data_IF_630299204783
#
_entry.id   IF_630299204783
#
_cell.length_a   1.000
_cell.length_b   1.000
_cell.length_c   1.000
_cell.angle_alpha   90.00
_cell.angle_beta   90.00
_cell.angle_gamma   90.00
#
_symmetry.space_group_name_H-M   'P 1'
#
loop_
_entity.id
_entity.type
_entity.pdbx_description
1 polymer ?
#
# COMPACT_ATOMS: atom_id res chain seq x y z
N UNK A 1 -15.34 -2.88 7.35
CA UNK A 1 -14.44 -1.62 6.85
C UNK A 1 -13.28 -2.84 6.60
N UNK A 2 -12.90 -2.99 5.68
CA UNK A 2 -11.88 -3.53 4.68
C UNK A 2 -10.65 -2.72 5.13
N UNK A 3 -9.37 -2.92 5.79
CA UNK A 3 -8.25 -2.33 5.76
C UNK A 3 -7.76 -2.98 4.28
N UNK A 4 -7.78 -1.90 3.20
CA UNK A 4 -7.14 -1.99 1.81
C UNK A 4 -5.56 -2.44 1.99
N UNK A 5 -4.50 -3.16 1.56
CA UNK A 5 -3.21 -3.51 1.96
C UNK A 5 -2.36 -2.10 1.56
N UNK A 6 -3.60 -1.10 0.35
CA UNK A 6 -2.90 -0.27 -0.19
C UNK A 6 -2.23 0.90 0.57
N UNK A 7 -3.16 1.63 1.55
CA UNK A 7 -2.32 2.50 2.76
C UNK A 7 -2.67 2.72 3.99
N UNK A 8 -1.73 2.10 4.81
CA UNK A 8 -1.46 2.53 6.02
C UNK A 8 -1.62 3.89 6.69
N UNK A 9 -2.53 3.95 7.76
CA UNK A 9 -3.01 5.54 8.46
C UNK A 9 -1.91 6.08 8.83
N UNK A 10 -1.52 7.20 8.80
CA UNK A 10 -0.86 8.25 9.23
C UNK A 10 -0.70 7.60 11.07
N UNK A 11 0.31 7.22 11.64
CA UNK A 11 0.92 7.27 12.74
C UNK A 11 0.57 5.93 12.96
N UNK A 12 0.89 5.36 11.86
CA UNK A 12 1.13 3.33 11.98
C UNK A 12 2.48 3.31 11.84
N UNK A 13 3.06 2.41 12.88
CA UNK A 13 4.14 1.83 13.03
C UNK A 13 4.48 0.99 12.15
N UNK A 14 5.79 0.70 11.76
CA UNK A 14 6.28 0.07 10.79
C UNK A 14 7.31 -0.49 10.82
N UNK A 15 7.54 -1.86 10.47
CA UNK A 15 9.10 -1.78 10.40
C UNK A 15 9.74 -1.96 9.06
N UNK A 16 10.62 -2.14 8.44
CA UNK A 16 10.99 -1.75 7.00
C UNK A 16 12.09 -2.98 6.69
N UNK A 17 12.19 -4.13 5.66
CA UNK A 17 12.78 -5.25 5.60
C UNK A 17 14.45 -5.03 6.26
N UNK A 18 15.23 -3.99 6.06
CA UNK A 18 16.49 -4.24 6.41
C UNK A 18 17.18 -3.51 7.80
N UNK A 19 16.16 -4.16 9.04
CA UNK A 19 17.04 -4.07 10.18
C UNK A 19 16.93 -2.52 10.53
N UNK A 20 16.41 -1.72 9.91
CA UNK A 20 16.64 -0.16 10.51
C UNK A 20 15.35 0.47 11.10
N UNK A 21 15.19 -0.58 12.10
CA UNK A 21 14.30 -0.06 13.35
C UNK A 21 12.87 -0.04 12.79
N UNK A 22 12.38 0.73 14.00
CA UNK A 22 10.94 0.93 13.50
C UNK A 22 10.70 2.65 13.02
N UNK A 23 9.49 2.43 12.07
CA UNK A 23 9.36 3.96 11.54
C UNK A 23 7.84 4.15 11.80
N UNK A 24 7.72 5.44 12.15
CA UNK A 24 6.20 6.18 12.61
C UNK A 24 5.91 6.60 11.02
N UNK A 25 4.49 6.50 10.31
CA UNK A 25 4.91 6.92 9.01
C UNK A 25 3.73 8.73 9.50
N UNK A 26 4.29 9.42 8.82
CA UNK A 26 4.11 10.88 8.89
C UNK A 26 3.00 11.17 7.59
N UNK A 27 3.61 10.89 6.51
CA UNK A 27 2.86 10.94 5.23
C UNK A 27 2.95 10.19 4.15
N UNK A 28 2.07 10.62 3.49
CA UNK A 28 1.87 9.75 1.91
C UNK A 28 2.09 10.61 1.05
N UNK A 29 2.42 9.61 -0.73
CA UNK A 29 3.20 10.47 -1.49
C UNK A 29 4.30 11.64 -1.50
N UNK A 30 5.14 11.09 -0.90
CA UNK A 30 6.03 12.00 -0.45
C UNK A 30 7.08 12.53 -1.84
N UNK A 31 7.71 13.56 -1.87
CA UNK A 31 8.32 14.31 -2.37
C UNK A 31 10.04 14.54 -1.90
N UNK A 32 11.30 13.60 -2.20
CA UNK A 32 12.08 14.32 -1.96
C UNK A 32 12.34 15.77 -2.81
N UNK A 33 12.75 16.35 -2.48
CA UNK A 33 12.86 17.82 -2.52
C UNK A 33 14.37 18.49 -3.32
N UNK A 34 15.49 17.52 -2.97
CA UNK A 34 16.44 17.51 -3.26
C UNK A 34 16.52 17.03 -4.65
N UNK A 35 16.09 15.82 -4.46
CA UNK A 35 16.16 15.09 -6.21
C UNK A 35 14.76 14.73 -7.16
N UNK A 36 13.45 15.28 -6.50
CA UNK A 36 12.36 15.18 -7.20
C UNK A 36 11.76 14.05 -7.15
N UNK A 37 12.89 12.72 -6.31
CA UNK A 37 11.77 11.32 -6.00
C UNK A 37 10.67 11.41 -5.44
N UNK A 38 9.66 10.21 -5.65
CA UNK A 38 8.52 10.39 -5.34
C UNK A 38 8.81 9.13 -4.55
N UNK A 39 8.06 9.01 -3.16
CA UNK A 39 8.11 7.68 -2.50
C UNK A 39 6.57 7.78 -1.77
N UNK A 40 6.31 6.84 -1.51
CA UNK A 40 5.33 6.30 -1.07
C UNK A 40 4.67 6.97 0.39
N UNK A 41 5.49 6.92 1.35
CA UNK A 41 5.81 7.64 2.44
C UNK A 41 6.86 8.34 2.85
N UNK A 42 6.48 9.32 3.97
CA UNK A 42 7.46 9.62 4.62
C UNK A 42 7.19 9.42 6.21
N UNK A 43 8.45 9.10 7.26
CA UNK A 43 8.19 9.15 8.19
C UNK A 43 9.70 9.47 9.29
N UNK A 44 9.13 8.78 10.85
CA UNK A 44 10.11 9.06 11.67
C UNK A 44 10.81 7.99 12.76
N UNK A 45 12.12 8.19 12.69
CA UNK A 45 12.26 6.84 13.47
C UNK A 45 11.16 6.45 14.85
N UNK A 46 11.14 5.46 15.31
CA UNK A 46 10.44 5.24 16.62
C UNK A 46 11.21 4.79 17.23
N UNK A 47 11.01 4.79 18.52
CA UNK A 47 10.17 6.21 19.27
C UNK A 47 10.46 7.68 19.23
N UNK A 48 11.20 7.70 18.89
CA UNK A 48 12.42 8.87 19.21
C UNK A 48 11.46 10.25 18.48
N UNK A 49 10.65 9.94 17.15
CA UNK A 49 10.30 10.93 16.73
C UNK A 49 10.53 11.48 16.05
N UNK A 50 10.54 12.94 15.36
CA UNK A 50 11.20 14.49 14.51
C UNK A 50 12.07 14.57 15.30
N UNK A 51 13.41 14.90 14.83
CA UNK A 51 14.64 14.85 15.69
C UNK A 51 15.21 16.29 14.63
N UNK A 52 14.54 16.42 13.46
CA UNK A 52 15.15 17.29 12.37
C UNK A 52 14.60 17.13 11.28
N UNK A 53 15.00 17.87 10.18
CA UNK A 53 14.58 17.91 8.65
C UNK A 53 15.30 16.74 8.27
N UNK A 54 16.47 16.58 8.51
CA UNK A 54 17.44 15.32 8.06
C UNK A 54 17.32 14.37 8.12
N UNK A 55 16.03 14.02 9.37
CA UNK A 55 16.03 12.50 10.19
C UNK A 55 14.68 11.82 9.34
N UNK A 56 13.94 12.99 8.51
CA UNK A 56 13.06 12.53 7.78
C UNK A 56 13.57 11.31 6.84
N UNK A 57 12.54 9.81 6.86
CA UNK A 57 12.81 9.16 6.16
C UNK A 57 11.64 8.77 5.23
N UNK A 58 12.33 8.72 3.58
CA UNK A 58 11.17 8.48 2.67
C UNK A 58 11.26 6.83 2.24
N UNK A 59 10.02 6.59 2.20
CA UNK A 59 10.29 4.74 1.71
C UNK A 59 9.21 4.37 0.73
N UNK A 60 9.25 3.48 0.41
CA UNK A 60 7.95 3.00 -0.35
C UNK A 60 7.56 1.10 0.69
N UNK A 61 5.76 1.52 0.27
CA UNK A 61 4.97 0.38 0.67
C UNK A 61 5.73 -1.34 0.21
N UNK A 62 6.59 -1.17 -0.85
CA UNK A 62 7.28 -2.14 -0.90
C UNK A 62 8.38 -2.90 0.17
N UNK A 63 8.81 -1.65 1.26
CA UNK A 63 10.31 -1.74 1.78
C UNK A 63 9.50 -2.38 3.25
N UNK A 64 8.24 -2.41 3.22
CA UNK A 64 7.45 -2.82 4.75
C UNK A 64 6.98 -4.24 5.25
N UNK A 65 8.36 -4.73 5.73
CA UNK A 65 8.01 -6.13 6.38
C UNK A 65 6.82 -6.29 7.31
N UNK A 66 7.03 -5.06 8.26
CA UNK A 66 5.61 -5.49 9.23
C UNK A 66 5.09 -4.25 9.93
N UNK A 67 3.67 -4.53 9.63
CA UNK A 67 3.06 -3.51 10.64
C UNK A 67 2.94 -3.99 12.42
N UNK A 68 3.03 -2.84 13.03
CA UNK A 68 3.18 -3.15 14.43
C UNK A 68 2.23 -2.43 14.82
N UNK A 69 1.51 -1.45 14.99
CA UNK A 69 0.70 -0.51 15.11
C UNK A 69 0.21 0.08 14.08
N UNK A 70 -1.50 -0.08 13.80
CA UNK A 70 -2.30 0.37 13.08
C UNK A 70 -2.90 1.47 13.61
N UNK A 71 -2.41 2.86 12.20
CA UNK A 71 -2.34 4.18 12.88
C UNK A 71 -3.89 4.68 13.38
N UNK A 72 -4.19 5.83 13.71
CA UNK A 72 -5.78 6.44 14.28
C UNK A 72 -6.47 6.58 13.07
N UNK A 73 -7.53 6.12 12.98
CA UNK A 73 -8.59 5.82 11.88
C UNK A 73 -10.09 6.41 12.30
N UNK A 74 -10.36 7.63 11.89
CA UNK A 74 -11.73 8.01 11.76
C UNK A 74 -12.74 8.31 10.67
N UNK A 75 -13.85 9.07 10.43
CA UNK A 75 -14.31 9.34 9.56
C UNK A 75 -13.23 10.45 8.08
N UNK A 76 -12.64 11.06 8.88
CA UNK A 76 -11.64 11.86 8.29
C UNK A 76 -10.43 11.12 7.13
N UNK A 77 -9.88 10.26 8.24
CA UNK A 77 -9.39 9.57 7.73
C UNK A 77 -9.77 8.74 6.25
N UNK A 78 -11.33 8.37 6.48
CA UNK A 78 -11.56 7.53 5.66
C UNK A 78 -12.06 8.36 4.18
N UNK A 79 -12.34 9.60 4.51
CA UNK A 79 -12.37 10.01 3.28
C UNK A 79 -11.14 10.60 2.74
N UNK A 80 -10.30 10.97 3.33
CA UNK A 80 -9.03 11.18 2.91
C UNK A 80 -8.52 10.04 2.13
N UNK A 81 -8.38 8.38 2.94
CA UNK A 81 -7.81 7.25 2.62
C UNK A 81 -8.76 7.23 0.77
N UNK A 82 -9.79 7.55 0.41
CA UNK A 82 -10.90 7.61 -0.68
C UNK A 82 -10.12 8.53 -1.80
N UNK A 83 -10.20 9.62 -1.20
CA UNK A 83 -8.70 10.47 -1.87
C UNK A 83 -7.11 9.63 -2.66
N UNK A 84 -6.92 9.78 -1.37
CA UNK A 84 -5.99 8.70 -1.75
C UNK A 84 -5.75 7.32 -3.14
N UNK A 85 -6.76 6.61 -3.03
CA UNK A 85 -7.07 5.75 -3.82
C UNK A 85 -7.33 6.75 -5.25
N UNK A 86 -8.27 7.18 -5.37
CA UNK A 86 -8.67 8.22 -6.64
C UNK A 86 -7.64 8.46 -7.04
N UNK A 87 -6.43 8.70 -6.23
CA UNK A 87 -5.42 9.73 -6.64
C UNK A 87 -4.20 8.87 -6.96
N UNK A 88 -4.21 7.89 -7.10
CA UNK A 88 -3.30 6.09 -6.90
C UNK A 88 -2.80 6.86 -8.39
N UNK A 89 -4.03 6.19 -9.18
CA UNK A 89 -3.14 6.24 -10.57
C UNK A 89 -2.71 7.26 -11.76
N UNK A 90 -2.33 8.09 -10.86
CA UNK A 90 -1.77 9.22 -11.13
C UNK A 90 -0.36 9.69 -10.78
N UNK A 91 -0.81 9.40 -9.56
CA UNK A 91 0.71 9.53 -8.23
C UNK A 91 1.78 8.09 -9.13
N UNK A 92 0.98 7.21 -9.33
CA UNK A 92 2.18 6.32 -10.08
C UNK A 92 2.61 6.21 -10.97
N UNK A 93 2.08 7.00 -12.30
CA UNK A 93 2.53 7.43 -13.40
C UNK A 93 3.90 8.57 -13.29
N UNK A 94 3.60 9.33 -11.97
CA UNK A 94 4.40 10.53 -12.15
C UNK A 94 5.61 9.96 -11.01
N UNK A 95 5.72 8.84 -10.43
CA UNK A 95 6.38 7.85 -9.47
C UNK A 95 7.11 7.21 -10.50
N UNK A 96 6.42 6.80 -11.47
CA UNK A 96 8.03 5.93 -12.68
C UNK A 96 8.71 6.88 -13.03
N UNK A 97 8.28 8.37 -13.53
CA UNK A 97 8.72 9.06 -14.30
C UNK A 97 10.07 9.82 -13.29
N UNK A 98 9.87 9.86 -12.13
CA UNK A 98 10.69 10.40 -11.10
C UNK A 98 12.20 9.19 -11.07
N UNK A 99 11.41 8.33 -10.93
CA UNK A 99 12.90 7.02 -10.48
C UNK A 99 14.16 7.10 -12.06
N UNK A 100 14.71 6.23 -11.62
CA UNK A 100 16.28 6.42 -12.63
C UNK A 100 15.96 4.79 -13.55
N UNK A 101 16.11 4.77 -14.60
CA UNK A 101 16.26 3.65 -15.64
C UNK A 101 16.21 2.04 -14.80
N UNK A 102 16.96 1.60 -13.84
CA UNK A 102 16.97 0.42 -13.25
C UNK A 102 16.48 0.17 -11.73
N UNK A 103 15.97 1.27 -11.46
CA UNK A 103 14.97 1.49 -10.45
C UNK A 103 13.19 1.06 -10.94
N UNK A 104 13.17 2.04 -11.97
CA UNK A 104 11.60 2.09 -13.04
C UNK A 104 11.18 0.20 -13.24
N UNK A 105 12.80 -0.78 -13.73
CA UNK A 105 12.54 -2.04 -14.27
C UNK A 105 12.16 -2.99 -13.35
N UNK A 106 12.83 -2.59 -11.95
CA UNK A 106 12.53 -3.25 -11.05
C UNK A 106 11.26 -2.69 -10.55
N UNK A 107 10.74 -1.69 -10.25
CA UNK A 107 9.55 -1.42 -9.58
C UNK A 107 8.34 -1.72 -10.09
N UNK A 108 8.47 -1.53 -12.16
CA UNK A 108 7.33 -2.37 -12.81
C UNK A 108 7.15 -3.78 -12.62
N UNK A 109 8.42 -4.74 -12.51
CA UNK A 109 8.50 -6.22 -12.54
C UNK A 109 7.71 -6.36 -10.48
N UNK A 110 7.86 -5.32 -9.40
CA UNK A 110 7.20 -5.80 -8.36
C UNK A 110 5.88 -5.83 -8.69
N UNK A 111 5.57 -4.33 -9.27
CA UNK A 111 3.92 -4.02 -9.69
C UNK A 111 3.43 -5.55 -10.13
N UNK A 112 3.97 -5.95 -11.10
CA UNK A 112 3.44 -6.88 -11.81
C UNK A 112 3.17 -7.96 -11.00
N UNK A 113 4.37 -8.49 -9.94
CA UNK A 113 4.14 -9.13 -9.29
C UNK A 113 3.01 -9.54 -8.26
N UNK A 114 2.74 -8.87 -7.91
CA UNK A 114 1.78 -8.19 -7.00
C UNK A 114 0.27 -7.98 -7.07
N UNK A 115 0.47 -7.68 -8.68
CA UNK A 115 -1.10 -7.99 -9.29
C UNK A 115 -1.48 -9.26 -9.22
N UNK A 116 -0.33 -10.05 -10.05
CA UNK A 116 -0.63 -11.49 -10.32
C UNK A 116 -0.95 -12.03 -9.02
N UNK A 117 -0.50 -11.58 -8.00
CA UNK A 117 -0.79 -12.31 -6.38
C UNK A 117 -1.75 -11.99 -6.06
N UNK A 118 -2.54 -10.50 -6.20
CA UNK A 118 -3.71 -10.01 -5.72
C UNK A 118 -4.68 -11.03 -6.65
N UNK A 119 -4.50 -10.93 -7.78
CA UNK A 119 -5.59 -11.71 -8.87
C UNK A 119 -5.75 -12.93 -8.33
N UNK A 120 -4.62 -13.79 -7.98
CA UNK A 120 -4.50 -15.03 -7.27
C UNK A 120 -5.44 -15.64 -6.00
N UNK A 121 -4.82 -14.43 -5.50
CA UNK A 121 -5.26 -14.23 -3.68
C UNK A 121 -7.26 -14.16 -4.08
N UNK A 122 -7.85 -13.59 -4.99
CA UNK A 122 -8.85 -13.11 -5.26
C UNK A 122 -9.86 -14.25 -5.72
N UNK A 123 -9.22 -14.98 -6.61
CA UNK A 123 -9.20 -16.11 -7.03
C UNK A 123 -9.94 -16.81 -6.07
N UNK A 124 -8.76 -16.98 -5.04
CA UNK A 124 -8.72 -18.24 -4.15
C UNK A 124 -9.84 -17.67 -3.14
N UNK A 125 -10.03 -17.03 -2.95
CA UNK A 125 -11.04 -16.85 -2.07
C UNK A 125 -12.54 -16.65 -2.24
N UNK A 126 -12.87 -16.12 -3.94
CA UNK A 126 -14.07 -16.49 -4.49
C UNK A 126 -14.18 -18.14 -4.91
N UNK A 127 -13.06 -19.04 -5.02
CA UNK A 127 -13.40 -20.31 -4.88
C UNK A 127 -13.91 -20.92 -3.60
N UNK A 128 -13.15 -20.30 -2.34
CA UNK A 128 -13.91 -20.31 -1.37
C UNK A 128 -14.93 -20.48 -0.69
N UNK A 129 -15.48 -19.16 -0.97
CA UNK A 129 -16.92 -18.68 -0.65
C UNK A 129 -18.02 -19.58 -1.43
N UNK A 130 -17.75 -19.82 -2.91
CA UNK A 130 -18.04 -20.91 -3.70
C UNK A 130 -18.62 -22.28 -2.95
N UNK A 131 -17.59 -22.45 -2.14
CA UNK A 131 -17.21 -23.64 -1.54
C UNK A 131 -18.30 -23.91 -0.50
N UNK A 132 -17.98 -22.74 0.44
CA UNK A 132 -18.87 -22.49 1.47
C UNK A 132 -20.52 -22.32 1.11
N UNK A 133 -20.63 -21.89 0.26
CA UNK A 133 -22.34 -21.73 -0.19
C UNK A 133 -22.54 -22.82 -0.69
N UNK A 134 -21.92 -23.83 -1.50
CA UNK A 134 -22.48 -25.37 -1.90
C UNK A 134 -22.14 -26.31 -0.56
N UNK A 135 -21.53 -26.37 0.31
CA UNK A 135 -21.68 -26.81 1.59
C UNK A 135 -22.76 -26.24 2.65
N UNK A 136 -23.85 -25.21 2.15
CA UNK A 136 -24.50 -24.69 3.24
C UNK A 136 -25.76 -24.89 2.31
N UNK A 137 -25.66 -25.65 0.93
CA UNK A 137 -27.20 -25.76 0.24
C UNK A 137 -27.31 -24.67 -0.87
N UNK A 138 -26.10 -23.71 -0.84
CA UNK A 138 -26.71 -22.63 -2.12
C UNK A 138 -26.01 -23.01 -3.09
N UNK A 139 -26.49 -22.61 -3.80
CA UNK A 139 -25.15 -22.58 -5.35
C UNK A 139 -25.35 -21.11 -5.69
N UNK A 140 -24.02 -20.47 -5.46
CA UNK A 140 -23.14 -19.71 -5.96
C UNK A 140 -22.50 -19.20 -7.16
N UNK A 141 -21.97 -19.02 -8.40
CA UNK A 141 -21.57 -18.35 -9.20
C UNK A 141 -21.37 -17.05 -8.94
N UNK A 142 -19.66 -16.96 -8.42
CA UNK A 142 -19.48 -15.50 -8.24
C UNK A 142 -18.11 -15.37 -9.37
N UNK A 143 -17.69 -16.33 -10.02
CA UNK A 143 -16.58 -15.81 -11.17
C UNK A 143 -17.76 -15.18 -12.23
N UNK A 144 -18.91 -14.82 -12.43
CA UNK A 144 -19.13 -13.96 -13.73
C UNK A 144 -19.45 -12.65 -13.39
N UNK A 145 -18.55 -12.28 -11.84
CA UNK A 145 -19.19 -10.62 -11.30
C UNK A 145 -17.65 -10.01 -11.75
N UNK A 146 -16.99 -10.38 -11.86
CA UNK A 146 -15.50 -9.87 -12.25
C UNK A 146 -15.08 -8.94 -13.54
N UNK A 147 -16.46 -9.42 -14.46
CA UNK A 147 -16.16 -8.57 -16.12
C UNK A 147 -16.50 -7.00 -16.24
N UNK A 148 -16.97 -6.42 -15.02
CA UNK A 148 -17.31 -5.40 -15.21
C UNK A 148 -17.07 -4.34 -14.70
N UNK A 149 -15.59 -4.10 -14.63
CA UNK A 149 -14.59 -3.37 -13.91
C UNK A 149 -13.37 -3.13 -14.90
N UNK A 150 -13.51 -2.83 -15.81
CA UNK A 150 -12.68 -2.21 -17.14
C UNK A 150 -12.28 -0.46 -17.24
#
# INVERSE_FOLDING_TARGET
MEITEDWFPIGSVVNLQDDGGLVLILGYMAQDVQTGRLWDYSGVSFPQGFMGHNEMLMFDRTSIARLFYLGYQDIDYVRYHEMLLATQNDFEKAKLESLGEAEREEYVRDKLLREKARRELDASRILRVEQLACEAGIHLDLSAVKLQEE
#
